data_IF_617490730920
#
_entry.id   IF_617490730920
#
_cell.length_a   1.000
_cell.length_b   1.000
_cell.length_c   1.000
_cell.angle_alpha   90.00
_cell.angle_beta   90.00
_cell.angle_gamma   90.00
#
_symmetry.space_group_name_H-M   'P 1'
#
loop_
_entity.id
_entity.type
_entity.pdbx_description
1 polymer ?
#
# COMPACT_ATOMS: atom_id res chain seq x y z
N UNK A 1 8.56 -7.77 -2.93
CA UNK A 1 7.19 -7.85 -3.09
C UNK A 1 6.69 -6.67 -4.50
N UNK A 2 5.56 -7.37 -4.97
CA UNK A 2 5.11 -7.14 -5.77
C UNK A 2 4.04 -6.21 -5.07
N UNK A 3 3.29 -5.34 -6.15
CA UNK A 3 2.55 -3.85 -6.00
C UNK A 3 1.14 -4.48 -5.35
N UNK A 4 0.75 -5.88 -5.58
CA UNK A 4 -0.45 -6.62 -5.04
C UNK A 4 -0.28 -7.01 -3.49
N UNK A 5 0.78 -7.41 -3.29
CA UNK A 5 1.07 -7.67 -2.13
C UNK A 5 0.82 -6.54 -0.96
N UNK A 6 1.81 -5.32 -1.61
CA UNK A 6 1.86 -4.05 -0.73
C UNK A 6 0.61 -4.12 -0.59
N UNK A 7 -0.41 -3.41 -1.58
CA UNK A 7 -1.85 -2.87 -1.45
C UNK A 7 -2.57 -3.87 -0.39
N UNK A 8 -2.92 -5.48 -0.52
CA UNK A 8 -3.08 -6.54 0.39
C UNK A 8 -2.77 -5.80 1.80
N UNK A 9 -1.48 -5.89 1.73
CA UNK A 9 -1.12 -5.19 3.44
C UNK A 9 -1.26 -3.89 4.13
N UNK A 10 -1.25 -2.96 2.95
CA UNK A 10 -1.89 -1.57 2.95
C UNK A 10 -3.16 -1.55 3.68
N UNK A 11 -4.45 -2.60 2.90
CA UNK A 11 -5.33 -2.57 3.16
C UNK A 11 -5.89 -2.89 4.46
N UNK A 12 -5.11 -4.32 4.99
CA UNK A 12 -5.17 -5.38 6.32
C UNK A 12 -4.35 -4.06 7.78
N UNK A 13 -3.66 -3.48 7.48
CA UNK A 13 -3.10 -2.46 8.41
C UNK A 13 -4.18 -1.20 8.79
N UNK A 14 -5.01 -0.50 7.33
CA UNK A 14 -5.69 0.32 7.61
C UNK A 14 -6.93 -0.46 8.81
N UNK A 15 -7.68 -1.94 8.00
CA UNK A 15 -8.57 -2.44 8.86
C UNK A 15 -8.10 -2.58 10.37
N UNK A 16 -7.12 -3.18 10.78
CA UNK A 16 -6.11 -3.22 11.93
C UNK A 16 -6.55 -2.20 13.15
N UNK A 17 -6.41 -0.67 12.02
CA UNK A 17 -6.07 0.51 12.41
C UNK A 17 -7.41 0.57 12.95
N UNK A 18 -8.87 0.40 11.96
CA UNK A 18 -10.31 0.89 12.84
C UNK A 18 -10.59 -0.02 13.79
N UNK A 19 -10.36 -1.31 13.93
CA UNK A 19 -10.31 -2.31 14.62
C UNK A 19 -10.28 -2.53 16.09
N UNK A 20 -8.82 -1.82 15.95
CA UNK A 20 -8.05 -1.62 17.33
C UNK A 20 -8.77 -1.35 18.41
N UNK A 21 -8.71 -1.86 20.03
CA UNK A 21 -9.57 -1.35 20.78
C UNK A 21 -8.35 -0.49 22.10
N UNK A 22 -7.11 -0.41 21.31
CA UNK A 22 -6.16 0.37 22.59
C UNK A 22 -5.48 1.60 21.18
N UNK A 23 -5.23 2.72 22.02
CA UNK A 23 -4.62 3.62 21.27
C UNK A 23 -3.30 3.32 20.54
N UNK A 24 -2.57 3.05 21.29
CA UNK A 24 -1.04 2.44 20.98
C UNK A 24 -1.53 1.47 19.21
N UNK A 25 -1.84 0.28 19.65
CA UNK A 25 -2.29 -0.61 18.20
C UNK A 25 -3.11 0.26 16.97
N UNK A 26 -3.72 1.09 17.26
CA UNK A 26 -4.10 2.33 16.38
C UNK A 26 -2.82 3.02 15.61
N UNK A 27 -2.21 3.20 16.55
CA UNK A 27 -0.91 3.90 15.91
C UNK A 27 -0.40 3.37 15.50
N UNK A 28 0.06 1.90 15.69
CA UNK A 28 1.25 1.54 15.45
C UNK A 28 0.50 0.72 13.73
N UNK A 29 -0.73 0.57 13.84
CA UNK A 29 -1.36 -0.03 12.45
C UNK A 29 -1.28 1.01 11.22
N UNK A 30 -1.88 2.29 11.51
CA UNK A 30 -1.85 3.43 10.74
C UNK A 30 -0.10 3.81 10.47
N UNK A 31 0.94 3.65 11.59
CA UNK A 31 2.48 3.61 10.79
C UNK A 31 2.66 2.79 10.25
N UNK A 32 2.51 1.60 9.73
CA UNK A 32 2.37 0.50 8.97
C UNK A 32 1.52 0.51 7.55
N UNK A 33 0.39 1.09 8.21
CA UNK A 33 -0.52 1.65 6.62
C UNK A 33 0.67 2.71 5.74
N UNK A 34 0.92 3.55 6.58
CA UNK A 34 1.98 4.68 5.71
C UNK A 34 3.23 4.20 5.28
N UNK A 35 3.58 3.50 5.61
CA UNK A 35 4.82 2.59 5.29
C UNK A 35 4.60 1.95 3.93
N UNK A 36 3.30 0.94 4.08
CA UNK A 36 3.66 0.31 2.86
C UNK A 36 2.58 1.33 1.85
N UNK A 37 2.11 2.50 2.31
CA UNK A 37 1.82 3.37 0.82
C UNK A 37 2.72 4.20 0.55
N UNK A 38 3.89 4.51 1.10
CA UNK A 38 5.23 5.16 0.76
C UNK A 38 6.04 4.10 -0.22
N UNK A 39 5.99 2.58 0.06
CA UNK A 39 6.45 1.48 -0.75
C UNK A 39 6.20 1.67 -2.05
N UNK A 40 4.29 1.69 -2.05
CA UNK A 40 3.53 1.79 -3.36
C UNK A 40 4.20 2.50 -4.34
N UNK A 41 4.19 3.97 -4.07
CA UNK A 41 4.28 5.04 -4.43
C UNK A 41 5.59 4.97 -4.84
N UNK A 42 6.70 4.62 -4.37
CA UNK A 42 8.22 4.53 -4.76
C UNK A 42 8.14 3.46 -5.73
N UNK A 43 7.17 2.29 -5.84
CA UNK A 43 7.69 1.05 -7.12
C UNK A 43 6.87 1.38 -7.92
N UNK A 44 5.56 2.46 -8.00
CA UNK A 44 5.34 3.15 -9.13
C UNK A 44 6.04 4.32 -9.87
N UNK A 45 6.59 5.22 -8.86
CA UNK A 45 7.56 5.89 -9.98
C UNK A 45 9.23 5.24 -10.59
N UNK A 46 8.97 3.91 -9.85
CA UNK A 46 10.23 2.87 -10.52
C UNK A 46 9.59 2.16 -11.73
N UNK A 47 8.56 2.25 -12.01
CA UNK A 47 7.70 1.67 -13.76
C UNK A 47 8.13 2.39 -14.24
N UNK A 48 8.80 2.25 -15.45
CA UNK A 48 9.33 2.97 -16.48
C UNK A 48 7.86 3.22 -17.56
N UNK A 49 7.67 4.49 -17.70
CA UNK A 49 6.89 4.97 -18.14
C UNK A 49 5.78 4.40 -19.47
N UNK A 50 6.68 3.66 -19.97
CA UNK A 50 5.99 2.56 -21.31
C UNK A 50 5.32 1.27 -20.64
N UNK A 51 5.30 0.78 -19.44
CA UNK A 51 3.99 0.07 -19.24
C UNK A 51 2.76 0.76 -18.75
N UNK A 52 2.74 1.53 -18.71
CA UNK A 52 1.26 2.24 -18.67
C UNK A 52 0.83 2.25 -20.01
N UNK A 53 0.96 2.09 -21.00
CA UNK A 53 0.17 2.09 -22.43
C UNK A 53 -0.19 0.80 -23.18
N UNK A 54 1.07 -0.16 -22.63
CA UNK A 54 0.27 -1.46 -23.27
C UNK A 54 -0.75 -2.38 -23.06
N UNK A 55 -1.78 -1.57 -21.95
CA UNK A 55 -2.67 -2.18 -21.87
C UNK A 55 -4.24 -1.46 -22.25
N UNK A 56 -3.73 -0.16 -23.51
CA UNK A 56 -5.09 0.37 -24.07
C UNK A 56 -5.35 0.31 -25.61
N UNK A 57 -4.52 -0.92 -26.13
CA UNK A 57 -4.40 -1.10 -27.43
C UNK A 57 -5.11 -3.16 -27.37
N UNK A 58 -6.35 -3.54 -26.89
CA UNK A 58 -6.89 -4.47 -27.29
C UNK A 58 -8.05 -4.28 -27.82
#
# INVERSE_FOLDING_TARGET
>A
MDLNYLHSRHQVSLINAAAATSAEARIAHKRLADLYAARINLQRRDLPAGSAGALQLA
#
